data_IF_377230819786
#
_entry.id   IF_377230819786
#
_cell.length_a   1.000
_cell.length_b   1.000
_cell.length_c   1.000
_cell.angle_alpha   90.00
_cell.angle_beta   90.00
_cell.angle_gamma   90.00
#
_symmetry.space_group_name_H-M   'P 1'
#
loop_
_entity.id
_entity.type
_entity.pdbx_description
1 polymer ?
#
# COMPACT_ATOMS: atom_id res chain seq x y z
N UNK A 1 -24.92 -7.97 17.65
CA UNK A 1 -26.05 -6.73 17.93
C UNK A 1 -26.78 -7.47 19.20
N UNK A 2 -27.48 -8.16 19.13
CA UNK A 2 -28.63 -9.29 20.25
C UNK A 2 -28.02 -10.19 20.81
N UNK A 3 -26.63 -10.34 20.96
CA UNK A 3 -26.05 -11.09 21.71
C UNK A 3 -25.46 -10.21 23.19
N UNK A 4 -24.86 -8.86 22.30
CA UNK A 4 -24.43 -8.10 23.28
C UNK A 4 -25.23 -7.19 23.80
N UNK A 5 -26.80 -6.85 23.63
CA UNK A 5 -27.77 -6.27 23.62
C UNK A 5 -27.24 -4.48 23.31
N UNK A 6 -26.01 -4.30 22.40
CA UNK A 6 -25.57 -3.03 22.01
C UNK A 6 -26.88 -2.46 20.87
N UNK A 7 -27.07 -1.45 20.95
CA UNK A 7 -27.80 -0.36 19.13
C UNK A 7 -26.66 -0.66 18.04
N UNK A 8 -27.50 0.10 17.40
CA UNK A 8 -26.66 0.02 16.19
C UNK A 8 -25.90 1.05 16.20
N UNK A 9 -25.86 2.53 16.12
CA UNK A 9 -24.53 3.19 16.60
C UNK A 9 -23.52 2.77 17.48
N UNK A 10 -23.72 1.91 18.46
CA UNK A 10 -22.76 0.94 19.33
C UNK A 10 -21.83 0.28 18.36
N UNK A 11 -22.55 -0.53 18.20
CA UNK A 11 -21.94 -1.05 16.95
C UNK A 11 -21.03 -1.08 15.44
N UNK A 12 -21.28 0.17 15.29
CA UNK A 12 -20.74 0.74 13.93
C UNK A 12 -19.46 1.68 14.78
N UNK A 13 -19.64 2.16 16.10
CA UNK A 13 -18.49 2.52 17.15
C UNK A 13 -17.47 1.29 16.97
N UNK A 14 -17.53 -0.04 16.99
CA UNK A 14 -16.61 -0.72 16.56
C UNK A 14 -15.96 -0.62 15.64
N UNK A 15 -16.23 -0.31 14.60
CA UNK A 15 -15.58 0.07 12.54
C UNK A 15 -15.23 1.25 12.94
N UNK A 16 -15.70 2.18 13.74
CA UNK A 16 -15.22 3.82 14.25
C UNK A 16 -13.69 3.42 14.55
N UNK A 17 -13.46 2.89 15.78
CA UNK A 17 -11.98 2.46 16.81
C UNK A 17 -11.69 1.72 15.78
N UNK A 18 -11.77 1.48 14.82
CA UNK A 18 -10.82 0.58 13.68
C UNK A 18 -9.97 1.71 12.60
N UNK A 19 -10.83 2.20 12.34
CA UNK A 19 -10.81 3.16 11.12
C UNK A 19 -10.51 4.71 11.61
N UNK A 20 -10.88 5.54 12.43
CA UNK A 20 -10.72 6.62 13.05
C UNK A 20 -9.01 6.73 13.51
N UNK A 21 -8.55 5.73 13.95
CA UNK A 21 -6.92 6.21 14.41
C UNK A 21 -6.05 5.67 13.14
N UNK A 22 -6.39 4.90 12.10
CA UNK A 22 -5.55 4.89 11.17
C UNK A 22 -5.60 5.96 9.86
N UNK A 23 -6.38 7.01 10.10
CA UNK A 23 -6.06 8.50 9.47
C UNK A 23 -4.43 8.92 9.69
N UNK A 24 -3.92 8.76 11.00
CA UNK A 24 -2.55 8.92 11.58
C UNK A 24 -1.35 7.68 11.39
N UNK A 25 -1.90 6.80 12.17
CA UNK A 25 -1.53 6.00 12.56
C UNK A 25 -0.95 4.66 11.06
N UNK A 26 -1.32 4.93 10.00
CA UNK A 26 -0.47 4.45 8.99
C UNK A 26 0.59 5.11 8.14
N UNK A 27 0.50 6.28 8.74
CA UNK A 27 1.33 6.84 8.21
C UNK A 27 3.10 6.84 9.24
N UNK A 28 2.39 6.71 10.57
CA UNK A 28 3.48 6.80 11.27
C UNK A 28 3.96 4.75 11.20
N UNK A 29 3.17 3.71 11.30
CA UNK A 29 3.84 2.64 11.05
C UNK A 29 4.41 2.78 9.53
N UNK A 30 4.01 3.18 8.64
CA UNK A 30 4.99 3.32 7.03
C UNK A 30 6.18 3.75 7.50
N UNK A 31 6.16 4.93 8.42
CA UNK A 31 7.70 5.16 8.78
C UNK A 31 8.27 4.70 9.48
N UNK A 32 7.74 4.28 10.38
CA UNK A 32 8.93 2.99 11.59
C UNK A 32 9.04 1.72 10.90
N UNK A 33 8.01 1.75 9.73
CA UNK A 33 9.10 0.46 8.84
C UNK A 33 10.06 0.73 8.11
N UNK A 34 10.34 1.97 7.55
CA UNK A 34 11.33 2.52 6.66
C UNK A 34 12.52 3.01 7.91
N UNK A 35 12.19 3.34 9.11
CA UNK A 35 13.67 4.32 9.91
C UNK A 35 13.60 2.82 11.04
N UNK A 36 12.84 2.14 11.74
CA UNK A 36 13.02 1.51 12.92
C UNK A 36 13.23 -0.19 12.58
N UNK A 37 12.12 -0.35 12.37
CA UNK A 37 11.84 -2.05 12.12
C UNK A 37 12.53 -2.32 10.65
N UNK A 38 12.62 -1.85 9.85
CA UNK A 38 12.45 -2.73 8.11
C UNK A 38 11.42 -3.12 8.22
N UNK A 39 11.60 -3.52 7.04
CA UNK A 39 10.02 -4.69 6.53
C UNK A 39 9.74 -5.78 7.17
N UNK A 40 10.48 -6.72 7.09
CA UNK A 40 10.53 -7.86 7.88
C UNK A 40 10.05 -7.79 9.57
N UNK A 41 10.43 -6.60 10.49
CA UNK A 41 10.45 -6.85 11.83
C UNK A 41 8.85 -5.96 11.85
N UNK A 42 8.79 -5.65 10.92
CA UNK A 42 7.25 -4.57 10.64
C UNK A 42 6.34 -5.34 10.33
N UNK A 43 6.67 -6.57 9.76
CA UNK A 43 5.49 -7.17 9.39
C UNK A 43 5.42 -8.18 10.25
N UNK A 44 5.94 -8.85 10.99
CA UNK A 44 6.00 -9.57 12.23
C UNK A 44 5.18 -8.64 13.46
N UNK A 45 5.63 -7.76 13.94
CA UNK A 45 5.08 -6.60 14.84
C UNK A 45 3.28 -6.24 14.74
N UNK A 46 3.31 -5.51 13.07
CA UNK A 46 1.91 -5.40 12.89
C UNK A 46 1.59 -6.78 12.60
N UNK A 47 1.51 -7.81 12.44
CA UNK A 47 0.92 -9.29 12.12
C UNK A 47 0.47 -9.55 13.96
N UNK A 48 1.38 -9.59 15.14
CA UNK A 48 1.11 -9.64 16.19
C UNK A 48 -0.21 -8.68 16.55
N UNK A 49 -0.20 -7.34 16.41
CA UNK A 49 -0.98 -6.51 17.06
C UNK A 49 -2.37 -6.95 16.51
N UNK A 50 -2.80 -7.42 15.17
CA UNK A 50 -3.33 -8.19 15.03
C UNK A 50 -4.52 -9.02 15.65
N UNK A 51 -3.13 -10.03 15.40
CA UNK A 51 -3.77 -11.29 16.39
C UNK A 51 -4.36 -10.73 17.97
N UNK A 52 -3.57 -10.05 18.52
CA UNK A 52 -3.68 -9.90 20.01
C UNK A 52 -5.28 -8.95 19.86
N UNK A 53 -5.21 -8.08 18.93
CA UNK A 53 -6.60 -7.07 19.20
C UNK A 53 -7.73 -8.16 18.73
N UNK A 54 -7.46 -9.12 18.13
CA UNK A 54 -8.28 -10.47 17.61
C UNK A 54 -8.65 -11.05 19.20
N UNK A 55 -7.56 -11.53 19.85
CA UNK A 55 -7.80 -12.29 20.86
C UNK A 55 -8.84 -11.54 22.26
N UNK A 56 -8.38 -9.96 22.12
CA UNK A 56 -9.22 -8.51 23.18
C UNK A 56 -10.37 -8.82 22.85
N UNK A 57 -10.65 -8.70 21.09
CA UNK A 57 -12.23 -8.38 20.77
C UNK A 57 -12.96 -9.76 21.32
N UNK A 58 -12.24 -10.64 21.33
CA UNK A 58 -12.71 -12.03 21.44
C UNK A 58 -13.39 -12.22 23.10
N UNK A 59 -12.22 -12.20 23.87
CA UNK A 59 -12.43 -12.10 25.23
C UNK A 59 -13.78 -10.66 25.63
N UNK A 60 -13.59 -9.78 25.35
CA UNK A 60 -14.36 -8.39 25.28
C UNK A 60 -15.55 -9.21 25.02
N UNK A 61 -15.86 -10.01 23.76
CA UNK A 61 -17.11 -11.02 23.52
C UNK A 61 -17.79 -11.57 24.90
N UNK A 62 -16.77 -12.52 25.16
CA UNK A 62 -16.79 -13.56 26.10
C UNK A 62 -17.26 -13.28 27.21
N UNK A 63 -16.49 -11.98 27.93
CA UNK A 63 -16.78 -11.49 29.11
C UNK A 63 -18.03 -10.27 29.13
N UNK A 64 -18.72 -10.13 27.99
CA UNK A 64 -19.77 -8.94 28.02
C UNK A 64 -19.14 -7.78 28.36
N UNK A 65 -17.97 -7.33 27.83
CA UNK A 65 -17.23 -5.94 28.41
C UNK A 65 -17.26 -5.87 26.72
N UNK A 66 -18.30 -4.46 26.48
CA UNK A 66 -18.22 -4.35 25.05
C UNK A 66 -16.83 -2.77 25.02
N UNK A 67 -16.11 -2.30 26.05
CA UNK A 67 -15.06 -1.28 26.33
C UNK A 67 -13.87 -2.38 25.66
N UNK A 68 -13.90 -3.40 26.01
CA UNK A 68 -13.00 -4.23 25.69
C UNK A 68 -12.92 -4.75 24.29
N UNK A 69 -13.88 -4.67 23.70
CA UNK A 69 -13.89 -4.95 22.50
C UNK A 69 -13.87 -4.46 21.42
N UNK A 70 -14.25 -2.51 22.16
CA UNK A 70 -13.03 -1.59 21.52
C UNK A 70 -11.99 -1.57 21.13
N UNK A 71 -11.25 -1.48 22.72
CA UNK A 71 -10.01 -1.59 22.75
C UNK A 71 -9.40 -2.68 21.89
N UNK A 72 -9.62 -4.18 21.89
CA UNK A 72 -9.29 -5.07 20.69
C UNK A 72 -9.57 -4.45 19.14
N UNK A 73 -10.62 -3.67 18.92
CA UNK A 73 -10.74 -3.28 17.59
C UNK A 73 -9.75 -2.02 17.24
N UNK A 74 -9.18 -1.21 18.16
CA UNK A 74 -8.63 -0.19 17.98
C UNK A 74 -6.64 -0.95 17.80
N UNK A 75 -6.42 -1.83 18.64
CA UNK A 75 -5.53 -3.01 18.94
C UNK A 75 -5.22 -3.31 17.35
N UNK A 76 -6.13 -3.81 16.82
CA UNK A 76 -6.41 -4.59 15.70
C UNK A 76 -6.41 -3.84 14.22
N UNK A 77 -6.79 -2.51 14.62
CA UNK A 77 -6.64 -1.46 13.28
C UNK A 77 -5.21 -0.90 13.36
N UNK A 78 -4.57 -0.83 14.58
CA UNK A 78 -3.07 -0.41 14.13
C UNK A 78 -2.43 -1.12 13.40
N UNK A 79 -2.46 -2.90 13.94
CA UNK A 79 -1.73 -3.90 13.23
C UNK A 79 -2.11 -3.74 11.60
N UNK A 80 -3.61 -4.33 11.50
CA UNK A 80 -4.38 -4.46 10.32
C UNK A 80 -3.61 -3.24 8.97
N UNK A 81 -3.75 -1.92 8.97
CA UNK A 81 -3.70 -1.07 8.29
C UNK A 81 -2.05 -1.11 7.66
N UNK A 82 -1.47 -0.84 9.24
CA UNK A 82 0.33 -0.92 8.98
C UNK A 82 0.87 -1.86 8.26
N UNK A 83 0.10 -3.15 8.10
CA UNK A 83 0.74 -4.67 8.05
C UNK A 83 0.26 -4.57 6.23
N UNK A 84 -0.83 -4.25 5.73
CA UNK A 84 -1.10 -3.82 4.21
C UNK A 84 0.10 -2.92 4.10
N UNK A 85 0.82 -1.53 4.12
CA UNK A 85 1.64 -1.02 4.32
C UNK A 85 2.70 -2.17 3.59
N UNK A 86 3.02 -2.89 4.78
CA UNK A 86 4.75 -3.98 5.43
C UNK A 86 4.49 -4.27 4.25
N UNK A 87 3.12 -4.96 3.65
CA UNK A 87 2.99 -5.81 2.73
C UNK A 87 3.07 -5.56 0.90
N UNK A 88 2.88 -4.48 0.42
CA UNK A 88 3.03 -3.33 -0.46
C UNK A 88 4.59 -3.15 0.24
N UNK A 89 5.32 -3.08 0.12
CA UNK A 89 6.61 -2.62 0.59
C UNK A 89 7.80 -3.80 0.47
N UNK A 90 6.57 -5.36 0.65
CA UNK A 90 7.88 -6.15 0.48
C UNK A 90 7.18 -7.06 -0.94
N UNK A 91 5.92 -6.37 -1.50
CA UNK A 91 6.03 -6.84 -2.75
C UNK A 91 6.89 -5.91 -3.58
N UNK A 92 7.03 -5.00 -3.43
CA UNK A 92 8.30 -3.53 -4.47
C UNK A 92 9.41 -4.46 -4.10
N UNK A 93 10.29 -4.30 -3.21
CA UNK A 93 11.58 -5.01 -2.59
C UNK A 93 11.55 -6.68 -3.71
N UNK A 94 10.72 -7.24 -3.48
CA UNK A 94 10.85 -8.24 -4.61
C UNK A 94 10.77 -8.67 -5.56
N UNK A 95 9.37 -7.85 -6.58
CA UNK A 95 8.90 -7.43 -7.58
C UNK A 95 8.95 -7.32 -8.35
N UNK A 96 9.64 -5.73 -7.61
CA UNK A 96 9.66 -4.70 -8.65
C UNK A 96 10.39 -4.49 -9.66
N UNK A 97 10.23 -4.48 -11.04
CA UNK A 97 10.73 -4.34 -12.57
C UNK A 97 10.25 -5.56 -12.95
N UNK A 98 9.46 -6.77 -12.31
CA UNK A 98 9.10 -7.78 -13.19
C UNK A 98 7.72 -8.13 -13.00
N UNK A 99 6.73 -8.57 -12.04
CA UNK A 99 5.84 -8.82 -12.31
C UNK A 99 4.67 -7.92 -11.06
N UNK A 100 5.58 -6.64 -10.88
CA UNK A 100 4.73 -6.18 -9.89
C UNK A 100 2.74 -6.17 -9.75
N UNK A 101 2.74 -5.22 -10.88
CA UNK A 101 1.14 -5.66 -10.81
C UNK A 101 0.19 -6.62 -11.16
N UNK A 102 0.88 -7.80 -11.06
CA UNK A 102 0.31 -9.24 -10.98
C UNK A 102 0.34 -9.65 -9.94
N UNK A 103 1.89 -9.29 -8.98
CA UNK A 103 1.24 -9.25 -7.11
C UNK A 103 0.20 -8.44 -6.22
N UNK A 104 0.11 -7.35 -6.77
CA UNK A 104 -0.37 -6.57 -6.28
C UNK A 104 -1.86 -7.14 -6.36
N UNK A 105 -2.36 -7.27 -7.58
CA UNK A 105 -3.34 -8.41 -8.14
C UNK A 105 -3.53 -9.30 -7.61
N UNK A 106 -2.71 -10.83 -6.97
CA UNK A 106 -3.13 -11.51 -6.36
C UNK A 106 -3.45 -11.01 -5.22
N UNK A 107 -2.22 -10.06 -4.19
CA UNK A 107 -2.83 -9.25 -3.15
C UNK A 107 -4.51 -9.17 -3.09
N UNK A 108 -4.81 -8.08 -3.69
CA UNK A 108 -6.17 -7.88 -4.47
C UNK A 108 -7.21 -9.55 -4.15
N UNK A 109 -7.01 -9.98 -5.30
CA UNK A 109 -8.02 -11.45 -5.12
C UNK A 109 -7.48 -12.26 -3.68
N UNK A 110 -6.58 -12.36 -2.81
CA UNK A 110 -6.57 -13.06 -1.82
C UNK A 110 -7.30 -12.02 -0.52
N UNK A 111 -7.06 -11.13 -0.59
CA UNK A 111 -8.07 -10.02 0.65
C UNK A 111 -9.21 -10.43 0.00
N UNK A 112 -10.18 -10.31 -1.19
CA UNK A 112 -11.30 -10.69 -1.65
C UNK A 112 -11.73 -12.30 -1.16
N UNK A 113 -11.14 -13.33 -1.37
CA UNK A 113 -11.42 -14.48 -1.02
C UNK A 113 -11.52 -14.70 0.47
N UNK A 114 -10.64 -13.85 1.14
CA UNK A 114 -10.79 -14.07 2.16
C UNK A 114 -12.17 -13.14 3.63
N UNK A 115 -12.06 -11.86 2.64
CA UNK A 115 -13.79 -11.69 2.82
C UNK A 115 -14.91 -12.76 2.71
N UNK A 116 -15.08 -13.25 1.48
CA UNK A 116 -16.10 -14.31 0.85
C UNK A 116 -15.55 -15.43 1.77
N UNK A 117 -14.89 -15.95 2.35
CA UNK A 117 -14.97 -17.00 2.89
C UNK A 117 -15.24 -16.73 4.46
N UNK A 118 -14.72 -15.16 5.21
CA UNK A 118 -15.01 -15.19 6.50
C UNK A 118 -16.74 -14.72 6.29
N UNK A 119 -17.69 -14.05 5.15
CA UNK A 119 -18.83 -13.75 5.58
C UNK A 119 -19.47 -15.38 5.57
N UNK A 120 -19.50 -16.50 5.19
CA UNK A 120 -19.95 -17.64 4.79
C UNK A 120 -19.52 -18.39 5.94
N UNK A 121 -18.52 -18.42 6.22
CA UNK A 121 -17.80 -19.06 7.71
C UNK A 121 -18.77 -19.07 8.54
N UNK A 122 -18.34 -18.11 8.87
CA UNK A 122 -19.00 -17.61 10.19
C UNK A 122 -20.08 -17.60 10.82
N UNK A 123 -20.76 -17.58 9.75
CA UNK A 123 -22.62 -17.61 10.61
C UNK A 123 -22.68 -19.05 10.49
N UNK A 124 -21.92 -20.10 9.90
CA UNK A 124 -21.98 -21.80 9.98
C UNK A 124 -21.51 -21.48 10.98
N UNK A 125 -20.39 -21.08 11.67
CA UNK A 125 -19.67 -21.47 12.88
C UNK A 125 -20.21 -21.16 13.83
N UNK A 126 -20.60 -19.48 14.04
CA UNK A 126 -21.79 -19.23 14.96
C UNK A 126 -22.95 -20.16 15.23
N UNK A 127 -22.97 -20.34 14.26
CA UNK A 127 -25.01 -21.83 14.92
C UNK A 127 -23.93 -22.56 15.15
N UNK A 128 -23.23 -23.32 14.93
CA UNK A 128 -22.66 -24.63 15.75
C UNK A 128 -22.25 -24.74 16.83
N UNK A 129 -21.50 -23.25 17.20
CA UNK A 129 -21.52 -22.97 18.78
C UNK A 129 -22.63 -22.54 19.61
N UNK A 130 -23.39 -22.11 18.80
CA UNK A 130 -24.62 -21.56 19.91
C UNK A 130 -25.86 -23.09 19.99
N UNK A 131 -25.42 -24.23 18.80
CA UNK A 131 -26.39 -25.60 19.36
C UNK A 131 -25.30 -25.94 20.45
N UNK A 132 -24.41 -26.04 20.81
CA UNK A 132 -23.59 -26.43 21.51
C UNK A 132 -23.70 -25.81 23.18
N UNK A 133 -23.59 -24.30 23.03
CA UNK A 133 -23.33 -23.12 23.95
C UNK A 133 -24.55 -22.74 24.39
N UNK A 134 -25.65 -22.69 23.74
CA UNK A 134 -26.50 -21.72 23.56
C UNK A 134 -26.26 -20.11 22.79
N UNK A 135 -27.23 -19.36 22.11
CA UNK A 135 -27.03 -18.25 21.61
C UNK A 135 -26.80 -17.24 22.89
N UNK A 136 -25.87 -16.19 22.38
CA UNK A 136 -25.39 -15.27 23.27
C UNK A 136 -23.94 -14.84 23.66
N UNK A 137 -23.42 -13.67 24.43
CA UNK A 137 -22.13 -13.21 24.34
C UNK A 137 -21.62 -13.96 24.31
N UNK A 138 -21.39 -15.38 25.23
CA UNK A 138 -20.18 -16.17 25.48
C UNK A 138 -20.48 -17.27 23.48
N UNK A 139 -21.62 -16.95 23.28
CA UNK A 139 -21.13 -17.83 21.82
C UNK A 139 -20.69 -17.14 20.85
N UNK A 140 -21.11 -15.89 20.97
CA UNK A 140 -20.19 -14.90 20.28
C UNK A 140 -18.67 -14.55 20.50
N UNK A 141 -18.13 -14.73 21.67
CA UNK A 141 -16.78 -14.92 22.30
C UNK A 141 -16.08 -16.39 21.80
N UNK A 142 -16.66 -17.31 22.19
CA UNK A 142 -16.08 -18.48 21.40
C UNK A 142 -15.85 -18.51 19.73
N UNK A 143 -16.85 -17.87 19.26
CA UNK A 143 -16.93 -17.74 17.44
C UNK A 143 -15.83 -17.44 17.38
N UNK A 144 -15.71 -16.13 18.12
CA UNK A 144 -14.77 -15.21 17.63
C UNK A 144 -13.16 -15.77 18.14
N UNK A 145 -13.35 -16.54 19.18
CA UNK A 145 -11.88 -17.08 19.48
C UNK A 145 -11.44 -18.08 18.49
N UNK A 146 -12.14 -18.50 17.86
CA UNK A 146 -11.78 -19.77 17.01
C UNK A 146 -11.44 -18.91 15.74
N UNK A 147 -11.90 -17.92 15.54
CA UNK A 147 -11.85 -16.72 14.42
C UNK A 147 -10.60 -16.57 14.42
N UNK A 148 -9.79 -16.37 15.93
CA UNK A 148 -8.50 -15.97 16.44
C UNK A 148 -7.62 -16.87 15.38
N UNK A 149 -7.83 -18.25 14.99
CA UNK A 149 -6.83 -19.23 14.50
C UNK A 149 -6.13 -18.76 12.95
N UNK A 150 -7.11 -17.77 12.21
CA UNK A 150 -6.76 -17.59 10.86
C UNK A 150 -5.56 -16.29 11.44
N UNK A 151 -5.76 -15.26 11.91
CA UNK A 151 -5.05 -14.32 12.81
C UNK A 151 -3.32 -15.06 13.16
N UNK A 152 -3.79 -15.75 14.21
CA UNK A 152 -2.74 -16.99 14.22
C UNK A 152 -1.94 -17.21 12.96
N UNK A 153 -2.34 -17.80 11.88
CA UNK A 153 -1.67 -18.33 10.98
C UNK A 153 -1.65 -17.78 9.81
N UNK A 154 -1.50 -16.05 9.94
CA UNK A 154 -1.34 -14.99 9.17
C UNK A 154 -0.48 -14.67 10.17
N UNK A 155 0.20 -14.54 11.44
CA UNK A 155 1.13 -14.74 11.94
C UNK A 155 2.23 -15.86 11.73
N UNK A 156 2.22 -16.87 11.75
CA UNK A 156 2.98 -18.10 11.55
C UNK A 156 3.17 -17.73 9.89
N UNK A 157 2.87 -17.31 8.96
CA UNK A 157 3.10 -17.21 7.58
C UNK A 157 4.10 -15.72 7.87
N UNK A 158 4.09 -14.83 8.57
CA UNK A 158 4.87 -13.61 8.73
C UNK A 158 6.34 -14.32 9.30
N UNK A 159 6.34 -14.57 10.52
CA UNK A 159 7.24 -15.69 10.36
C UNK A 159 8.40 -16.21 9.70
N UNK A 160 7.58 -17.20 8.99
CA UNK A 160 8.21 -17.91 7.77
C UNK A 160 8.42 -16.87 6.75
N UNK A 161 7.92 -15.78 6.82
CA UNK A 161 8.10 -15.18 5.53
C UNK A 161 9.22 -13.91 5.62
N UNK A 162 9.91 -13.88 7.01
CA UNK A 162 10.79 -13.40 7.77
C UNK A 162 11.90 -13.94 7.69
N UNK A 163 11.66 -15.35 7.89
CA UNK A 163 12.91 -16.12 7.80
C UNK A 163 13.62 -16.31 6.53
N UNK A 164 12.77 -16.67 5.61
CA UNK A 164 12.69 -16.92 4.22
C UNK A 164 13.57 -15.55 3.52
N UNK A 165 12.91 -14.72 3.86
CA UNK A 165 13.67 -13.38 3.50
C UNK A 165 15.34 -12.84 3.91
N UNK A 166 15.20 -13.47 5.31
CA UNK A 166 17.01 -13.16 5.88
C UNK A 166 18.09 -14.48 5.42
N UNK A 167 17.10 -15.25 5.24
CA UNK A 167 17.89 -16.28 4.25
C UNK A 167 18.11 -16.21 2.47
N UNK A 168 17.17 -15.54 1.99
CA UNK A 168 17.56 -14.97 0.39
C UNK A 168 18.51 -13.21 0.61
N UNK A 169 18.35 -12.56 1.38
CA UNK A 169 18.96 -11.70 1.74
C UNK A 169 20.56 -12.05 1.35
N UNK A 170 20.70 -13.03 2.78
CA UNK A 170 22.24 -13.32 2.97
C UNK A 170 23.06 -14.06 1.25
N UNK A 171 21.61 -15.08 1.23
CA UNK A 171 22.48 -15.91 -0.25
C UNK A 171 22.39 -14.69 -1.27
N UNK A 172 22.08 -13.72 -1.41
CA UNK A 172 21.54 -12.78 -2.83
C UNK A 172 23.07 -11.06 -2.57
N UNK A 173 23.27 -11.78 -1.33
CA UNK A 173 24.74 -10.53 -0.88
C UNK A 173 23.81 -9.10 -1.04
N UNK A 174 22.27 -8.94 -0.51
CA UNK A 174 22.24 -7.50 -1.07
C UNK A 174 22.33 -6.73 0.40
N UNK A 175 22.43 -7.21 1.26
CA UNK A 175 23.12 -6.23 2.67
C UNK A 175 24.49 -4.94 1.86
N UNK A 176 25.25 -5.53 0.98
CA UNK A 176 25.63 -4.77 0.27
C UNK A 176 25.30 -3.47 -0.21
N UNK A 177 24.25 -3.63 -0.72
CA UNK A 177 23.50 -2.42 -1.55
C UNK A 177 22.98 -1.60 -1.07
N UNK A 178 22.69 -1.54 0.61
CA UNK A 178 21.98 -0.06 1.33
C UNK A 178 22.96 1.09 1.19
N UNK A 179 22.30 1.96 0.77
CA UNK A 179 22.46 3.54 0.59
C UNK A 179 22.85 4.11 1.84
N UNK A 180 22.66 3.72 3.45
CA UNK A 180 22.63 4.30 4.42
C UNK A 180 21.41 5.01 4.46
N UNK A 181 20.84 6.07 3.78
CA UNK A 181 20.25 7.12 4.24
C UNK A 181 18.64 6.23 4.64
N UNK A 182 18.68 7.36 5.80
CA UNK A 182 17.59 7.82 6.80
C UNK A 182 16.71 8.39 6.44
N UNK A 183 15.20 7.68 6.35
CA UNK A 183 13.77 8.50 6.40
C UNK A 183 13.89 9.73 7.55
N UNK A 184 13.22 10.52 6.88
CA UNK A 184 12.74 12.21 7.94
C UNK A 184 10.91 12.08 7.68
N UNK A 185 11.24 12.66 8.82
CA UNK A 185 9.22 12.87 8.69
C UNK A 185 9.46 13.74 7.37
N UNK A 186 10.20 14.44 7.66
CA UNK A 186 10.34 16.45 6.66
C UNK A 186 10.50 15.61 5.12
N UNK A 187 10.95 14.80 5.00
CA UNK A 187 10.95 14.34 3.39
C UNK A 187 9.80 13.82 2.54
N UNK A 188 9.08 14.24 3.46
CA UNK A 188 6.66 14.06 2.25
C UNK A 188 6.76 15.33 2.28
N UNK A 189 7.65 16.38 2.52
CA UNK A 189 7.48 17.92 1.83
C UNK A 189 7.86 17.36 0.42
N UNK A 190 9.09 16.80 -0.09
CA UNK A 190 9.73 16.33 -0.50
C UNK A 190 9.17 16.07 -1.83
N UNK A 191 7.92 15.14 -1.70
CA UNK A 191 7.97 14.33 -2.91
C UNK A 191 7.15 15.15 -4.13
N UNK A 192 7.68 14.00 -4.76
CA UNK A 192 7.03 14.70 -6.04
C UNK A 192 5.70 15.13 -6.55
N UNK A 193 5.38 15.90 -7.41
CA UNK A 193 4.02 16.32 -7.44
C UNK A 193 3.25 15.31 -8.22
N UNK A 194 3.77 14.49 -9.16
CA UNK A 194 3.51 13.09 -9.28
C UNK A 194 2.98 12.25 -8.64
N UNK A 195 3.46 11.81 -7.00
CA UNK A 195 3.31 11.09 -5.89
C UNK A 195 1.68 11.77 -5.69
N UNK A 196 1.47 13.46 -5.58
CA UNK A 196 0.37 13.86 -4.77
C UNK A 196 -0.48 13.66 -6.03
N UNK A 197 -0.48 13.51 -7.38
CA UNK A 197 -1.44 13.44 -8.07
C UNK A 197 -1.90 11.84 -7.91
N UNK A 198 -1.08 11.03 -7.49
CA UNK A 198 -1.07 9.54 -7.41
C UNK A 198 -2.46 9.47 -6.21
N UNK A 199 -1.88 10.14 -5.03
CA UNK A 199 -2.82 10.43 -3.60
C UNK A 199 -3.90 11.10 -4.12
N UNK A 200 -4.03 12.11 -5.23
CA UNK A 200 -5.17 12.53 -5.58
C UNK A 200 -6.56 11.65 -5.78
N UNK A 201 -5.90 11.20 -6.97
CA UNK A 201 -6.57 9.31 -7.55
C UNK A 201 -6.87 8.42 -6.62
N UNK A 202 -5.97 8.13 -5.98
CA UNK A 202 -6.68 7.54 -5.02
C UNK A 202 -7.58 7.69 -3.83
N UNK A 203 -7.63 8.85 -3.66
CA UNK A 203 -9.03 9.57 -2.85
C UNK A 203 -10.40 9.79 -3.45
N UNK A 204 -9.94 10.37 -4.66
CA UNK A 204 -11.06 10.47 -5.70
C UNK A 204 -12.06 9.12 -5.96
N UNK A 205 -10.96 8.26 -6.09
CA UNK A 205 -11.98 7.23 -6.74
C UNK A 205 -12.55 6.10 -5.83
N UNK A 206 -11.63 6.10 -4.57
CA UNK A 206 -11.87 4.77 -3.44
C UNK A 206 -12.84 5.55 -2.46
N UNK A 207 -13.16 6.94 -2.54
CA UNK A 207 -14.51 8.04 -1.90
C UNK A 207 -15.66 7.45 -2.77
N UNK A 208 -15.69 7.68 -4.22
CA UNK A 208 -16.63 7.13 -4.82
C UNK A 208 -17.40 5.90 -4.51
N UNK A 209 -16.17 4.73 -4.71
CA UNK A 209 -16.71 3.03 -4.71
C UNK A 209 -16.91 2.80 -3.55
N UNK A 210 -15.98 3.07 -1.97
CA UNK A 210 -16.10 1.93 -0.62
C UNK A 210 -17.70 2.60 -0.42
N UNK A 211 -17.92 4.30 -0.12
CA UNK A 211 -19.33 4.34 0.51
C UNK A 211 -20.32 3.60 -0.37
N UNK A 212 -20.09 4.08 -1.86
CA UNK A 212 -21.11 2.94 -2.76
C UNK A 212 -22.03 2.12 -2.29
N UNK A 213 -20.97 1.30 -2.48
CA UNK A 213 -21.12 -0.63 -1.95
C UNK A 213 -21.68 -0.05 -0.65
N UNK A 214 -21.06 0.21 0.79
CA UNK A 214 -21.89 0.29 1.86
C UNK A 214 -23.33 0.56 1.88
N UNK A 215 -23.47 1.38 0.97
CA UNK A 215 -25.27 1.95 0.84
C UNK A 215 -25.84 1.46 -0.18
N UNK A 216 -25.09 0.39 -0.96
CA UNK A 216 -25.67 -0.08 -2.33
C UNK A 216 -26.73 -1.35 -1.61
N UNK A 217 -26.54 -1.93 -1.12
CA UNK A 217 -28.18 -2.69 -0.88
C UNK A 217 -29.37 -2.24 -0.75
N UNK A 218 -29.38 -0.60 -0.05
CA UNK A 218 -30.95 -0.56 0.03
C UNK A 218 -30.84 0.83 -1.20
N UNK A 219 -30.15 0.94 -1.78
CA UNK A 219 -29.94 2.00 -2.97
C UNK A 219 -30.59 0.66 -4.17
N UNK A 220 -30.19 -0.70 -4.14
CA UNK A 220 -31.11 -1.52 -5.13
C UNK A 220 -32.05 -1.62 -4.43
N UNK A 221 -32.46 -1.77 -3.59
CA UNK A 221 -33.92 -2.19 -2.83
C UNK A 221 -34.80 -1.00 -3.49
N UNK A 222 -34.72 0.28 -2.95
CA UNK A 222 -35.20 1.50 -3.28
C UNK A 222 -35.38 1.61 -4.39
N UNK A 223 -34.77 1.90 -5.45
CA UNK A 223 -34.46 2.13 -6.91
C UNK A 223 -34.93 1.08 -8.11
N UNK A 224 -34.16 -0.04 -7.86
CA UNK A 224 -35.10 -1.36 -8.27
C UNK A 224 -36.06 -2.44 -7.84
N UNK A 225 -36.41 -1.93 -6.76
CA UNK A 225 -37.39 -2.71 -5.82
C UNK A 225 -36.89 -4.22 -6.21
N UNK A 226 -35.93 -4.23 -5.72
CA UNK A 226 -34.97 -6.12 -5.54
C UNK A 226 -35.79 -6.07 -4.39
N UNK A 227 -35.70 -7.63 -4.31
CA UNK A 227 -35.53 -8.36 -2.56
C UNK A 227 -34.16 -8.08 -1.90
N UNK A 228 -34.11 -7.86 -0.54
CA UNK A 228 -33.23 -7.70 0.23
C UNK A 228 -31.95 -9.15 -0.37
N UNK A 229 -32.23 -10.20 -0.56
CA UNK A 229 -31.14 -11.43 -0.98
C UNK A 229 -30.78 -10.87 -2.41
N UNK A 230 -31.45 -10.63 -3.69
CA UNK A 230 -31.14 -9.98 -4.56
C UNK A 230 -30.30 -9.19 -4.70
N UNK A 231 -30.61 -7.85 -4.09
CA UNK A 231 -29.74 -6.36 -3.88
C UNK A 231 -28.75 -6.24 -3.59
N UNK A 232 -28.69 -7.81 -2.17
CA UNK A 232 -27.37 -7.78 -1.60
C UNK A 232 -26.17 -9.03 -2.88
N UNK A 233 -26.76 -9.83 -3.77
CA UNK A 233 -25.91 -10.35 -4.04
C UNK A 233 -25.63 -9.44 -5.54
N UNK A 234 -26.44 -8.72 -6.34
CA UNK A 234 -25.94 -7.54 -6.35
C UNK A 234 -24.73 -6.59 -6.07
N UNK A 235 -24.89 -5.90 -5.38
CA UNK A 235 -24.07 -5.53 -4.55
C UNK A 235 -22.58 -5.82 -4.35
N UNK A 236 -23.07 -7.35 -4.15
CA UNK A 236 -21.32 -8.62 -3.81
C UNK A 236 -20.61 -8.71 -5.60
N UNK A 237 -21.25 -8.57 -6.18
CA UNK A 237 -20.58 -8.98 -7.50
C UNK A 237 -19.73 -8.34 -8.01
N UNK A 238 -19.22 -6.73 -7.19
CA UNK A 238 -17.99 -5.83 -7.85
C UNK A 238 -17.16 -6.76 -6.67
N UNK A 239 -17.18 -7.16 -5.99
CA UNK A 239 -16.15 -8.14 -5.15
C UNK A 239 -16.10 -9.67 -5.73
N UNK A 240 -16.79 -10.45 -6.52
CA UNK A 240 -17.26 -11.14 -6.60
C UNK A 240 -16.20 -11.48 -8.10
N UNK A 241 -16.31 -10.76 -9.13
CA UNK A 241 -15.69 -10.32 -10.58
C UNK A 241 -13.89 -10.02 -10.20
N UNK A 242 -13.72 -9.31 -8.90
CA UNK A 242 -12.42 -8.45 -8.62
C UNK A 242 -11.31 -9.01 -8.25
N UNK A 243 -11.60 -10.41 -7.46
CA UNK A 243 -11.74 -11.98 -7.48
C UNK A 243 -10.56 -12.80 -8.09
N UNK A 244 -11.10 -13.34 -9.58
CA UNK A 244 -10.70 -13.21 -10.69
C UNK A 244 -9.90 -12.21 -11.37
N UNK A 245 -10.84 -11.49 -11.56
CA UNK A 245 -10.54 -10.41 -12.54
C UNK A 245 -9.02 -9.76 -12.23
N UNK A 246 -8.52 -9.58 -11.22
CA UNK A 246 -7.67 -9.04 -10.36
C UNK A 246 -6.02 -9.67 -11.17
N UNK A 247 -5.79 -10.40 -10.68
CA UNK A 247 -4.66 -11.50 -11.04
C UNK A 247 -4.50 -11.07 -12.58
N UNK A 248 -5.11 -11.44 -13.57
CA UNK A 248 -5.62 -11.27 -15.41
C UNK A 248 -5.06 -10.10 -15.43
N UNK A 249 -5.79 -9.06 -14.98
CA UNK A 249 -5.61 -7.75 -14.99
C UNK A 249 -4.06 -7.07 -14.65
N UNK A 250 -3.39 -7.26 -13.49
CA UNK A 250 -2.47 -6.98 -13.09
C UNK A 250 -1.34 -7.69 -14.01
N UNK A 251 -1.48 -8.92 -14.03
CA UNK A 251 -0.55 -9.62 -15.23
C UNK A 251 -0.65 -8.51 -16.83
N UNK A 252 -1.99 -8.17 -17.36
CA UNK A 252 -2.09 -7.41 -18.66
C UNK A 252 -1.56 -6.40 -18.26
N UNK A 253 -1.85 -5.51 -16.96
CA UNK A 253 -0.80 -4.33 -17.05
C UNK A 253 0.63 -4.27 -17.01
N UNK A 254 1.36 -5.23 -16.25
CA UNK A 254 2.75 -5.90 -16.80
C UNK A 254 2.99 -5.61 -17.62
N UNK A 255 2.51 -7.21 -18.99
CA UNK A 255 2.72 -7.34 -20.00
C UNK A 255 2.71 -5.54 -21.31
N UNK A 256 1.91 -4.93 -20.97
CA UNK A 256 1.62 -3.57 -21.65
C UNK A 256 2.39 -2.66 -21.57
N UNK A 257 2.71 -2.13 -19.59
CA UNK A 257 2.81 -1.21 -19.01
C UNK A 257 1.61 -0.27 -19.23
N UNK A 258 2.76 0.89 -19.24
CA UNK A 258 1.13 2.39 -20.02
C UNK A 258 0.68 2.39 -18.21
N UNK A 259 0.85 2.34 -17.08
CA UNK A 259 -0.08 2.01 -16.11
C UNK A 259 -0.95 4.01 -15.90
N UNK A 260 -0.66 4.66 -16.35
CA UNK A 260 -1.27 5.56 -15.85
C UNK A 260 -2.82 6.02 -17.14
N UNK A 261 -2.60 5.28 -18.26
CA UNK A 261 -3.78 4.77 -19.22
C UNK A 261 -4.45 4.11 -18.53
N UNK A 262 -4.32 2.84 -18.14
CA UNK A 262 -5.16 2.02 -16.99
C UNK A 262 -6.15 2.60 -15.93
N UNK A 263 -5.13 3.19 -15.35
CA UNK A 263 -6.15 4.24 -14.03
C UNK A 263 -6.94 4.75 -14.79
N UNK A 264 -6.56 5.79 -16.06
CA UNK A 264 -7.66 6.38 -16.88
C UNK A 264 -9.11 5.85 -17.69
N UNK A 265 -8.67 4.62 -17.91
CA UNK A 265 -9.79 3.74 -18.49
C UNK A 265 -10.61 3.24 -17.19
N UNK A 266 -9.81 2.81 -16.14
CA UNK A 266 -10.22 2.26 -15.04
C UNK A 266 -11.74 3.81 -14.44
N UNK A 267 -11.04 4.34 -14.62
CA UNK A 267 -11.55 5.96 -13.64
C UNK A 267 -12.58 6.25 -14.35
N UNK A 268 -12.43 5.97 -16.05
CA UNK A 268 -13.70 6.07 -16.74
C UNK A 268 -14.92 5.32 -16.97
N UNK A 269 -14.48 3.93 -16.67
CA UNK A 269 -15.26 2.97 -16.83
C UNK A 269 -16.23 2.79 -15.33
N UNK A 270 -15.70 3.30 -14.62
CA UNK A 270 -16.34 3.62 -13.09
C UNK A 270 -17.31 4.75 -13.05
N UNK A 271 -17.20 5.66 -13.41
CA UNK A 271 -18.02 6.83 -13.87
C UNK A 271 -19.07 6.51 -14.91
N UNK A 272 -18.93 6.19 -16.07
CA UNK A 272 -19.82 5.66 -16.83
C UNK A 272 -20.80 4.52 -15.90
N UNK A 273 -20.23 3.30 -14.76
CA UNK A 273 -21.32 3.05 -14.04
C UNK A 273 -21.80 3.61 -13.22
N UNK A 274 -21.60 4.68 -12.40
CA UNK A 274 -22.65 5.36 -11.61
C UNK A 274 -23.09 6.32 -12.52
N UNK A 275 -22.79 6.35 -13.94
CA UNK A 275 -23.79 7.36 -15.04
C UNK A 275 -24.47 6.73 -15.23
N UNK A 276 -24.78 5.47 -15.53
CA UNK A 276 -25.86 4.01 -15.43
C UNK A 276 -26.66 3.90 -14.84
N UNK A 277 -25.94 4.04 -13.34
CA UNK A 277 -26.58 3.71 -12.08
C UNK A 277 -27.54 5.08 -11.76
N UNK A 278 -27.29 6.32 -12.13
CA UNK A 278 -27.75 7.53 -11.90
C UNK A 278 -28.94 7.42 -12.52
N UNK A 279 -28.87 7.67 -13.63
CA UNK A 279 -29.84 8.00 -15.44
C UNK A 279 -30.55 7.09 -15.90
N UNK A 280 -30.07 5.77 -15.50
CA UNK A 280 -30.59 4.97 -16.38
C UNK A 280 -31.65 3.65 -15.14
N UNK A 281 -32.43 2.80 -15.85
CA UNK A 281 -32.95 1.71 -14.61
C UNK A 281 -32.93 0.68 -16.03
N UNK A 282 -31.95 0.49 -16.41
CA UNK A 282 -30.99 -0.62 -17.11
C UNK A 282 -30.90 -1.80 -15.79
N UNK A 283 -30.64 -2.88 -16.22
CA UNK A 283 -30.25 -4.36 -15.48
C UNK A 283 -29.10 -3.96 -14.74
N UNK A 284 -28.83 -3.73 -13.37
CA UNK A 284 -27.52 -3.08 -12.28
C UNK A 284 -26.90 -3.85 -12.80
N UNK A 285 -26.78 -5.49 -12.91
CA UNK A 285 -25.60 -6.01 -13.05
C UNK A 285 -25.20 -5.43 -13.83
N UNK A 286 -25.06 -5.08 -14.93
CA UNK A 286 -24.38 -4.53 -16.06
C UNK A 286 -23.36 -3.00 -15.26
N UNK A 287 -23.80 -2.25 -14.67
CA UNK A 287 -22.59 -1.50 -14.01
C UNK A 287 -21.84 -1.72 -13.29
N UNK A 288 -22.83 -2.74 -12.51
CA UNK A 288 -21.65 -3.28 -10.95
C UNK A 288 -20.40 -4.17 -11.33
N UNK A 289 -21.10 -5.35 -12.36
CA UNK A 289 -20.24 -5.85 -12.99
C UNK A 289 -18.37 -5.40 -13.46
N UNK A 290 -19.21 -4.02 -14.29
CA UNK A 290 -18.30 -2.78 -14.90
C UNK A 290 -17.23 -2.20 -14.22
N UNK A 291 -18.14 -2.20 -12.77
CA UNK A 291 -17.47 -1.52 -11.96
C UNK A 291 -16.50 -2.30 -11.03
N UNK A 292 -16.82 -3.66 -10.98
CA UNK A 292 -15.92 -4.66 -10.61
C UNK A 292 -14.86 -4.93 -11.26
N UNK A 293 -14.70 -4.94 -12.46
CA UNK A 293 -13.72 -5.23 -13.72
C UNK A 293 -12.58 -3.72 -13.58
N UNK A 294 -13.35 -2.41 -13.33
CA UNK A 294 -13.09 -1.20 -13.22
C UNK A 294 -11.72 -0.59 -11.50
N UNK A 295 -12.35 -1.44 -10.68
CA UNK A 295 -11.86 -1.54 -9.39
C UNK A 295 -10.82 -2.25 -9.98
N UNK A 296 -10.85 -3.15 -9.94
CA UNK A 296 -9.55 -4.29 -10.30
C UNK A 296 -8.43 -3.22 -11.19
N UNK A 297 -8.48 -3.47 -12.15
CA UNK A 297 -7.78 -2.15 -13.22
C UNK A 297 -6.91 -1.43 -12.52
N UNK A 298 -7.86 -0.79 -11.91
CA UNK A 298 -7.66 0.53 -10.75
C UNK A 298 -6.54 0.41 -9.91
N UNK A 299 -6.74 -0.52 -9.37
CA UNK A 299 -5.85 -0.93 -7.66
C UNK A 299 -4.47 -1.82 -8.39
N UNK A 300 -4.60 -2.49 -9.34
CA UNK A 300 -3.39 -2.79 -9.94
C UNK A 300 -2.43 -1.95 -10.72
N UNK A 301 -2.60 -1.22 -11.10
CA UNK A 301 -2.29 -0.51 -11.84
C UNK A 301 -1.54 0.92 -11.33
N UNK A 302 -2.43 1.63 -10.11
CA UNK A 302 -2.18 2.70 -9.17
C UNK A 302 -1.38 2.69 -8.03
N UNK A 303 -1.16 1.51 -7.35
CA UNK A 303 -0.85 0.99 -6.23
C UNK A 303 0.98 1.13 -6.29
N UNK A 304 1.20 0.21 -7.53
CA UNK A 304 2.36 0.18 -8.09
C UNK A 304 2.78 0.90 -8.38
N UNK A 305 2.51 1.84 -8.60
CA UNK A 305 3.08 3.52 -9.23
C UNK A 305 3.51 3.71 -8.37
N UNK A 306 3.56 4.09 -7.25
CA UNK A 306 4.40 4.69 -6.10
C UNK A 306 5.45 4.36 -6.02
N UNK A 307 6.15 2.99 -6.19
CA UNK A 307 7.37 2.19 -6.59
C UNK A 307 8.13 2.98 -7.19
N UNK A 308 7.24 3.21 -8.49
CA UNK A 308 8.25 3.90 -9.27
C UNK A 308 8.62 5.41 -9.38
N UNK A 309 7.59 5.87 -8.26
CA UNK A 309 8.13 7.26 -8.18
C UNK A 309 8.94 7.72 -7.19
N UNK A 310 8.87 6.74 -6.28
CA UNK A 310 9.71 7.30 -4.66
C UNK A 310 10.76 6.38 -4.86
N UNK A 311 11.87 6.51 -4.21
CA UNK A 311 12.84 5.49 -3.47
C UNK A 311 12.79 4.47 -2.62
N UNK A 312 13.32 3.46 -2.41
CA UNK A 312 13.01 2.30 -2.06
C UNK A 312 13.13 2.39 -0.56
N UNK A 313 14.08 2.74 0.30
CA UNK A 313 13.99 3.29 1.24
C UNK A 313 13.00 4.42 1.93
N UNK A 314 11.85 5.10 1.30
CA UNK A 314 10.77 5.70 1.52
C UNK A 314 9.81 4.85 1.01
N UNK A 315 9.33 3.58 0.71
CA UNK A 315 8.25 3.25 0.64
C UNK A 315 6.89 2.80 1.44
N UNK A 316 7.67 2.65 2.74
CA UNK A 316 6.68 2.65 3.90
C UNK A 316 6.08 3.79 4.30
N UNK A 317 6.91 4.79 4.28
CA UNK A 317 6.34 6.17 4.40
C UNK A 317 5.13 6.35 3.78
N UNK A 318 6.32 6.56 1.84
CA UNK A 318 4.73 6.77 0.92
C UNK A 318 3.52 5.88 1.16
N UNK A 319 3.80 4.53 1.22
CA UNK A 319 2.26 4.06 1.22
C UNK A 319 1.59 3.97 2.59
N UNK A 320 2.19 4.21 3.59
CA UNK A 320 1.72 4.50 4.75
C UNK A 320 0.49 6.00 4.91
N UNK A 321 1.51 7.26 3.96
CA UNK A 321 0.29 8.35 3.94
C UNK A 321 -0.47 8.34 2.72
N UNK A 322 -0.07 7.32 1.63
CA UNK A 322 -1.52 7.09 0.75
C UNK A 322 -2.31 6.56 1.38
N UNK A 323 -2.18 5.55 2.43
CA UNK A 323 -3.42 4.75 2.92
C UNK A 323 -3.66 5.81 3.92
N UNK A 324 -3.50 6.73 5.33
CA UNK A 324 -3.77 7.59 5.88
C UNK A 324 -4.80 8.72 4.86
N UNK A 325 -4.36 9.33 4.03
CA UNK A 325 -5.09 10.11 3.16
C UNK A 325 -6.36 9.03 2.64
N UNK A 326 -6.29 8.49 2.20
CA UNK A 326 -7.41 7.25 1.76
C UNK A 326 -8.19 7.05 2.62
N UNK A 327 -7.89 6.73 4.38
CA UNK A 327 -8.56 6.88 5.41
C UNK A 327 -9.12 8.12 5.83
N UNK A 328 -8.57 9.03 5.59
CA UNK A 328 -8.88 10.13 5.90
C UNK A 328 -10.07 10.64 4.86
N UNK A 329 -10.17 10.56 3.72
CA UNK A 329 -11.61 10.93 2.67
C UNK A 329 -12.05 10.11 2.84
N UNK A 330 -11.83 8.71 3.20
CA UNK A 330 -13.44 7.82 2.93
C UNK A 330 -14.23 8.29 4.59
N UNK A 331 -13.55 8.51 5.66
CA UNK A 331 -14.13 9.09 6.77
C UNK A 331 -14.95 9.94 6.77
N UNK A 332 -14.23 11.14 5.96
CA UNK A 332 -15.33 12.47 5.65
C UNK A 332 -16.33 12.57 4.41
N UNK A 333 -15.99 11.55 3.41
CA UNK A 333 -17.04 11.40 2.59
C UNK A 333 -18.19 10.16 2.74
N UNK A 334 -17.82 9.51 3.61
CA UNK A 334 -19.15 8.78 3.81
C UNK A 334 -20.09 9.58 5.13
N UNK A 335 -19.64 10.55 5.53
CA UNK A 335 -20.14 11.08 6.66
C UNK A 335 -21.61 12.11 5.13
N UNK A 336 -20.38 12.83 4.65
CA UNK A 336 -21.05 13.80 3.69
C UNK A 336 -22.35 12.81 2.49
N UNK A 337 -21.99 11.42 1.98
CA UNK A 337 -22.57 10.58 1.48
C UNK A 337 -23.94 10.43 2.46
N UNK A 338 -23.89 10.22 3.61
CA UNK A 338 -25.09 9.97 4.64
C UNK A 338 -25.90 10.86 4.93
N UNK A 339 -25.65 11.96 4.92
CA UNK A 339 -26.44 13.32 5.01
C UNK A 339 -26.74 14.26 3.85
N UNK A 340 -26.09 13.56 2.30
CA UNK A 340 -26.73 13.81 1.46
C UNK A 340 -27.82 12.71 0.92
N UNK A 341 -27.75 11.72 1.16
CA UNK A 341 -28.32 10.50 0.91
C UNK A 341 -30.07 11.05 2.08
N UNK A 342 -29.72 11.32 3.08
CA UNK A 342 -30.88 11.48 4.52
C UNK A 342 -31.28 12.85 3.49
N UNK A 343 -31.12 13.91 3.25
CA UNK A 343 -31.94 15.22 2.65
C UNK A 343 -32.34 15.12 1.05
N UNK A 344 -31.56 14.58 -0.01
CA UNK A 344 -31.67 14.91 -1.11
C UNK A 344 -31.68 13.82 -2.04
N UNK A 345 -31.87 11.87 -1.15
CA UNK A 345 -32.35 10.86 -1.76
C UNK A 345 -31.02 10.22 -2.51
N UNK A 346 -30.83 9.06 -3.19
CA UNK A 346 -30.13 8.57 -3.87
C UNK A 346 -29.25 9.36 -5.44
N UNK A 347 -30.59 10.12 -5.81
CA UNK A 347 -29.87 10.69 -7.28
C UNK A 347 -28.93 11.64 -7.51
N UNK A 348 -29.19 12.32 -6.10
CA UNK A 348 -27.82 13.46 -5.51
C UNK A 348 -26.84 12.89 -5.24
N UNK A 349 -26.73 11.60 -4.03
CA UNK A 349 -25.64 10.85 -4.06
C UNK A 349 -24.66 10.32 -5.12
N UNK A 350 -25.65 9.51 -5.93
CA UNK A 350 -25.00 9.66 -7.36
C UNK A 350 -24.16 10.67 -8.23
N UNK A 351 -24.83 11.55 -8.06
CA UNK A 351 -23.92 12.99 -8.88
C UNK A 351 -22.88 13.10 -7.76
N UNK A 352 -23.11 12.74 -6.44
CA UNK A 352 -22.00 13.14 -5.46
C UNK A 352 -21.09 12.44 -5.89
N UNK A 353 -21.02 11.10 -6.00
CA UNK A 353 -19.97 10.10 -6.16
C UNK A 353 -19.23 10.36 -7.84
N UNK A 354 -20.03 10.68 -8.94
CA UNK A 354 -19.64 11.50 -10.72
C UNK A 354 -19.03 12.85 -9.76
N UNK A 355 -19.10 12.99 -9.20
CA UNK A 355 -18.33 14.39 -8.93
C UNK A 355 -16.65 14.13 -8.34
N UNK A 356 -16.55 13.16 -7.42
CA UNK A 356 -15.64 12.74 -6.60
C UNK A 356 -14.87 12.01 -8.14
N UNK A 357 -15.60 11.03 -9.04
CA UNK A 357 -15.05 10.54 -10.42
C UNK A 357 -14.15 11.02 -11.11
N UNK A 358 -15.01 12.72 -11.50
CA UNK A 358 -14.57 13.66 -12.55
C UNK A 358 -13.27 14.38 -11.32
N UNK A 359 -13.14 14.42 -10.28
CA UNK A 359 -12.16 15.41 -9.76
C UNK A 359 -10.66 14.10 -9.42
N UNK A 360 -10.90 12.59 -9.42
CA UNK A 360 -9.83 11.54 -9.88
C UNK A 360 -9.70 11.24 -11.19
N UNK A 361 -10.71 11.96 -12.12
CA UNK A 361 -9.85 11.79 -13.79
C UNK A 361 -9.43 13.06 -14.08
N UNK A 362 -9.52 14.38 -13.52
CA UNK A 362 -8.77 15.48 -13.65
C UNK A 362 -7.40 15.24 -13.28
N UNK A 363 -7.30 14.60 -12.08
CA UNK A 363 -6.32 14.68 -11.27
C UNK A 363 -5.44 13.32 -11.97
N UNK A 364 -6.11 12.47 -12.59
CA UNK A 364 -5.53 11.33 -13.31
C UNK A 364 -4.73 12.05 -14.92
N UNK A 365 -5.71 13.10 -15.59
CA UNK A 365 -4.63 13.63 -16.68
C UNK A 365 -3.90 15.02 -16.06
N UNK A 366 -3.98 15.40 -14.88
CA UNK A 366 -2.70 16.19 -14.34
C UNK A 366 -1.61 15.51 -14.17
N UNK A 367 -1.42 14.30 -13.75
CA UNK A 367 -0.62 13.06 -13.72
C UNK A 367 0.04 12.61 -14.84
N UNK A 368 -0.83 12.88 -16.07
CA UNK A 368 0.07 12.24 -17.25
C UNK A 368 0.75 13.16 -17.96
N UNK A 369 0.37 14.52 -18.01
CA UNK A 369 0.86 15.52 -18.43
C UNK A 369 2.18 15.94 -17.47
N UNK A 370 2.06 15.71 -16.09
CA UNK A 370 3.29 16.10 -15.12
C UNK A 370 4.13 14.87 -15.81
N UNK A 371 4.13 13.96 -15.77
CA UNK A 371 5.03 12.58 -16.56
C UNK A 371 5.31 12.44 -17.77
N UNK A 372 4.88 13.18 -18.69
CA UNK A 372 5.00 13.95 -19.73
C UNK A 372 6.35 14.87 -19.90
N UNK A 373 5.86 15.85 -18.96
CA UNK A 373 6.68 17.51 -19.20
C UNK A 373 8.46 16.87 -18.05
N UNK A 374 7.82 15.90 -17.79
CA UNK A 374 9.23 15.45 -16.36
C UNK A 374 9.75 14.30 -17.43
N UNK A 375 9.37 13.69 -18.51
CA UNK A 375 9.87 12.44 -18.74
C UNK A 375 9.97 11.01 -17.47
N UNK A 376 8.75 11.30 -16.84
CA UNK A 376 8.92 10.31 -15.30
C UNK A 376 8.79 8.81 -15.56
N UNK A 377 8.27 8.77 -16.84
CA UNK A 377 8.65 7.04 -17.27
C UNK A 377 7.32 6.53 -16.50
N UNK A 378 5.87 7.11 -15.56
CA UNK A 378 5.32 5.99 -15.61
C UNK A 378 4.25 5.55 -16.58
N UNK A 379 4.19 6.29 -17.81
CA UNK A 379 3.16 5.36 -18.74
C UNK A 379 4.31 4.96 -19.64
N UNK A 380 5.31 5.03 -19.57
CA UNK A 380 6.30 3.72 -20.18
C UNK A 380 5.35 2.26 -20.53
N UNK A 381 5.58 2.19 -22.30
CA UNK A 381 4.81 0.72 -22.35
C UNK A 381 6.43 -0.85 -21.44
N UNK A 382 5.87 -1.75 -21.05
CA UNK A 382 6.70 -2.79 -20.86
C UNK A 382 8.06 -2.70 -21.64
N UNK A 383 8.62 -2.96 -22.63
CA UNK A 383 9.38 -2.72 -23.46
C UNK A 383 10.29 -1.57 -23.63
N UNK A 384 9.35 -0.34 -23.27
CA UNK A 384 10.74 1.03 -23.04
C UNK A 384 11.30 0.90 -21.67
N UNK A 385 10.04 0.67 -20.77
CA UNK A 385 10.52 0.45 -19.56
C UNK A 385 11.95 -0.89 -19.60
N UNK A 386 11.64 -2.01 -19.98
CA UNK A 386 12.80 -2.39 -19.87
C UNK A 386 14.14 -2.16 -20.70
N UNK A 387 13.97 -1.77 -21.55
CA UNK A 387 15.28 -0.89 -22.13
C UNK A 387 15.67 0.12 -21.60
N UNK A 388 14.71 1.49 -20.74
CA UNK A 388 14.98 2.34 -19.67
C UNK A 388 15.99 1.82 -18.52
N UNK A 389 15.94 0.37 -18.01
CA UNK A 389 16.51 -0.09 -16.90
C UNK A 389 17.51 -0.61 -18.07
N UNK A 390 18.37 -1.08 -19.12
CA UNK A 390 19.16 -1.38 -19.06
C UNK A 390 19.74 -0.31 -19.62
N UNK A 391 19.46 0.59 -20.07
CA UNK A 391 20.51 1.86 -20.09
C UNK A 391 20.85 2.53 -18.99
N UNK A 392 19.86 2.41 -18.10
CA UNK A 392 20.34 2.39 -16.62
C UNK A 392 21.67 2.03 -15.33
N UNK A 393 21.10 0.15 -15.89
CA UNK A 393 22.45 -0.38 -15.22
C UNK A 393 23.69 -0.53 -16.02
N UNK A 394 23.54 -0.49 -17.59
CA UNK A 394 25.29 0.09 -18.62
C UNK A 394 25.19 1.20 -18.21
N UNK A 395 25.27 2.25 -17.60
CA UNK A 395 25.41 3.53 -16.97
C UNK A 395 25.97 3.45 -15.76
N UNK A 396 25.01 2.77 -14.66
CA UNK A 396 25.73 2.58 -13.55
C UNK A 396 27.10 1.72 -13.10
N UNK A 397 27.13 0.46 -14.18
CA UNK A 397 28.14 0.08 -14.38
C UNK A 397 29.38 0.87 -15.11
N UNK A 398 29.04 1.85 -15.57
CA UNK A 398 30.39 2.69 -16.29
C UNK A 398 30.40 3.60 -15.63
N UNK A 399 29.36 3.90 -14.33
CA UNK A 399 29.96 5.09 -13.46
C UNK A 399 30.90 3.97 -12.42
N UNK A 400 30.38 3.20 -11.90
CA UNK A 400 31.30 2.11 -10.95
C UNK A 400 32.67 2.10 -11.61
N UNK A 401 32.82 1.91 -12.92
CA UNK A 401 34.11 1.27 -13.31
C UNK A 401 35.28 2.52 -13.43
N UNK A 402 34.17 3.81 -13.35
CA UNK A 402 35.05 5.11 -13.81
C UNK A 402 35.43 5.33 -12.17
N UNK A 403 34.51 5.04 -11.16
CA UNK A 403 34.72 4.78 -9.99
C UNK A 403 36.16 4.08 -9.07
N UNK A 404 36.08 2.86 -9.84
CA UNK A 404 36.85 2.06 -9.50
C UNK A 404 38.53 2.37 -10.01
N UNK A 405 38.08 2.69 -11.58
CA UNK A 405 39.69 3.31 -12.48
C UNK A 405 40.14 4.68 -11.41
N UNK A 406 39.59 5.51 -10.59
CA UNK A 406 39.82 6.55 -10.03
C UNK A 406 40.28 6.13 -9.02
N UNK A 407 40.22 5.50 -8.46
CA UNK A 407 40.68 4.49 -7.37
C UNK A 407 42.00 4.19 -7.34
N UNK A 408 41.51 3.10 -8.23
CA UNK A 408 43.27 2.79 -9.08
C UNK A 408 44.02 3.66 -9.13
N UNK A 409 43.97 4.68 -9.85
CA UNK A 409 45.13 5.61 -10.07
C UNK A 409 45.27 6.74 -8.72
N UNK A 410 43.96 6.37 -7.96
CA UNK A 410 44.46 7.09 -6.51
C UNK A 410 45.20 6.26 -5.58
N UNK A 411 45.41 4.81 -6.23
CA UNK A 411 46.01 4.32 -5.23
C UNK A 411 47.45 3.83 -5.84
N UNK A 412 47.40 3.60 -7.18
CA UNK A 412 48.79 4.31 -7.97
C UNK A 412 49.72 5.41 -7.98
N UNK A 413 49.06 6.65 -7.18
CA UNK A 413 49.46 7.86 -7.08
C UNK A 413 49.84 7.89 -5.80
N UNK A 414 49.22 6.86 -4.93
CA UNK A 414 48.50 6.84 -3.75
C UNK A 414 49.99 6.98 -2.62
N UNK A 415 50.41 7.57 -1.32
CA UNK A 415 51.29 8.36 -0.52
C UNK A 415 52.61 7.46 -0.64
N UNK A 416 53.06 6.29 -1.16
CA UNK A 416 54.05 5.79 -1.38
C UNK A 416 54.61 6.44 -2.48
N UNK A 417 54.02 6.92 -3.64
CA UNK A 417 55.22 7.19 -4.63
C UNK A 417 55.06 8.77 -4.29
N UNK A 418 54.31 9.44 -4.07
CA UNK A 418 54.32 10.89 -3.67
C UNK A 418 54.97 11.22 -1.89
N UNK A 419 55.11 10.41 -1.08
CA UNK A 419 55.84 10.15 -0.05
C UNK A 419 57.24 9.76 -0.21
N UNK A 420 57.07 9.20 -1.00
CA UNK A 420 58.44 8.76 -1.41
C UNK A 420 59.30 9.48 -2.19
N UNK A 421 58.94 10.11 -3.24
CA UNK A 421 59.24 11.68 -3.74
C UNK A 421 59.59 12.50 -3.31
N UNK A 422 58.98 12.83 -2.56
CA UNK A 422 58.94 13.85 -1.44
C UNK A 422 59.97 13.93 0.01
N UNK A 423 60.35 12.64 0.26
CA UNK A 423 61.04 11.56 1.51
C UNK A 423 62.76 12.14 0.85
N UNK A 424 62.61 11.39 -0.64
CA UNK A 424 63.78 11.29 -1.53
C UNK A 424 64.37 12.74 -1.87
N UNK A 425 63.14 13.87 -1.87
CA UNK A 425 63.89 15.03 -1.96
C UNK A 425 63.87 15.96 -0.30
N UNK A 426 63.14 15.77 0.48
CA UNK A 426 63.10 16.04 1.63
C UNK A 426 65.09 15.33 2.26
N UNK A 427 65.23 14.00 2.29
CA UNK A 427 66.38 13.34 2.73
C UNK A 427 67.37 14.20 1.63
N UNK A 428 67.26 14.54 0.80
CA UNK A 428 68.45 15.08 0.12
C UNK A 428 68.78 16.67 0.64
N UNK A 429 67.58 17.31 1.20
CA UNK A 429 67.65 18.34 1.71
C UNK A 429 68.17 18.04 3.42
N UNK A 430 68.43 17.02 3.74
CA UNK A 430 68.08 16.49 5.41
C UNK A 430 67.19 17.23 6.22
N UNK A 431 66.06 17.14 5.65
CA UNK A 431 65.24 17.05 6.53
C UNK A 431 63.51 16.26 6.54
N UNK A 432 63.28 15.30 7.71
CA UNK A 432 62.52 14.43 8.04
C UNK A 432 61.08 14.87 8.28
N UNK A 433 59.83 14.60 7.35
CA UNK A 433 58.54 14.95 7.87
C UNK A 433 57.96 13.81 8.86
N UNK A 434 57.33 14.88 10.27
CA UNK A 434 56.58 13.72 11.57
C UNK A 434 55.80 12.82 10.53
N UNK A 435 55.67 11.63 11.24
CA UNK A 435 54.76 11.41 10.63
C UNK A 435 53.54 11.18 10.42
N UNK A 436 53.19 12.19 11.15
CA UNK A 436 51.42 12.76 11.18
C UNK A 436 51.18 13.71 10.10
N UNK A 437 51.80 13.96 9.76
CA UNK A 437 52.09 14.75 8.40
C UNK A 437 51.59 14.69 7.38
N UNK A 438 51.50 13.13 7.23
CA UNK A 438 51.62 12.35 6.05
C UNK A 438 50.05 12.14 5.42
N UNK A 439 48.79 12.24 6.35
CA UNK A 439 47.70 12.05 6.25
C UNK A 439 46.85 13.43 5.14
N UNK A 440 46.75 14.47 5.44
CA UNK A 440 46.35 15.61 5.15
C UNK A 440 47.20 16.32 4.14
N UNK A 441 48.05 15.70 3.41
CA UNK A 441 48.57 16.63 2.65
C UNK A 441 49.06 16.28 1.22
N UNK A 442 48.44 14.54 1.16
CA UNK A 442 47.79 13.87 0.02
C UNK A 442 46.80 14.65 -0.85
N UNK A 443 45.71 15.56 -0.01
CA UNK A 443 45.10 16.09 -1.00
C UNK A 443 44.85 17.16 -1.78
N UNK A 444 45.83 18.33 -1.09
CA UNK A 444 47.05 19.47 -1.33
C UNK A 444 47.64 19.00 -2.63
N UNK A 445 48.52 18.01 -2.51
CA UNK A 445 49.44 17.93 -3.24
C UNK A 445 49.50 17.36 -4.62
N UNK A 446 48.32 16.98 -4.72
CA UNK A 446 47.58 16.33 -5.80
C UNK A 446 47.18 17.88 -7.12
N UNK A 447 46.56 18.22 -6.34
CA UNK A 447 45.49 19.79 -7.15
C UNK A 447 46.81 20.34 -7.66
N UNK A 448 48.02 20.62 -7.16
CA UNK A 448 49.29 21.24 -7.55
C UNK A 448 50.05 20.75 -8.63
N UNK A 449 50.01 19.45 -8.89
CA UNK A 449 50.77 18.42 -9.92
C UNK A 449 49.80 18.47 -11.30
N UNK A 450 48.45 18.92 -10.90
CA UNK A 450 47.60 18.40 -12.42
C UNK A 450 47.32 20.36 -12.74
N UNK A 451 47.84 21.04 -12.46
CA UNK A 451 48.19 22.63 -13.04
C UNK A 451 49.20 22.54 -13.71
#
# INVERSE_FOLDING_TARGET
>A
MQDMKVNTASFMQLYAWYSWPNVILCFFGGFLIDRVFGVRLGTIIFGLFVFIGQIIVAVGAFTDAYWLMELGRFVFGIGGESLAVAQNTYAVNWFKGKELNLVFGLQLSMARLGSTVNMNVMGILYNKVAQTYGSGHSCLGISLMIASVTCLFSLACALILGFLDKRAEKILHKEQGKTGEVVRLTDVKDFPASLWMVFMVCVGYYVAVFPFIGLGKVFFEEKFGFSAPSAGAVNSIVYVISAPASPVLGFMVDRVGKNILWVLVAVLATLGAHVMLAFTFWNPWIPMSLMGVAYSLLACALWPMVSFIVPEHQLGTAYGFMQSIQNLGLAVIAIAAGSILDSSGYLFLELFFCICLCFALIATVLLYLIDLIRDGGLNLSSRERDKKRELDAAEARRAELRRRESQRDLTRLGPRSAFALRNRYLCRLGAQLPAHYSLQLSSLACRSLLK
#
